data_IF_651584424504
#
_entry.id   IF_651584424504
#
_cell.length_a   1.000
_cell.length_b   1.000
_cell.length_c   1.000
_cell.angle_alpha   90.00
_cell.angle_beta   90.00
_cell.angle_gamma   90.00
#
_symmetry.space_group_name_H-M   'P 1'
#
loop_
_entity.id
_entity.type
_entity.pdbx_description
1 polymer ?
#
# COMPACT_ATOMS: atom_id res chain seq x y z
N UNK A 1 13.93 -1.42 -1.04
CA UNK A 1 14.08 -0.65 -2.29
C UNK A 1 13.25 -0.17 -2.95
N UNK A 2 13.07 0.86 -2.35
CA UNK A 2 12.28 2.29 -2.84
C UNK A 2 11.94 3.28 -3.88
N UNK A 3 12.94 2.46 -4.97
CA UNK A 3 13.42 2.93 -6.43
C UNK A 3 12.84 1.79 -7.31
N UNK A 4 11.56 1.67 -7.51
CA UNK A 4 10.68 0.16 -8.40
C UNK A 4 11.13 0.59 -10.27
N UNK A 5 12.07 0.84 -10.31
CA UNK A 5 12.44 1.22 -11.72
C UNK A 5 13.33 -0.22 -12.55
N UNK A 6 12.67 -0.29 -13.73
CA UNK A 6 12.97 -1.16 -14.23
C UNK A 6 14.76 -1.84 -14.97
N UNK A 7 15.27 -0.46 -14.79
CA UNK A 7 16.29 -0.82 -15.11
C UNK A 7 17.44 -0.97 -13.68
N UNK A 8 16.77 -1.36 -12.66
CA UNK A 8 17.60 -1.45 -11.45
C UNK A 8 17.36 -3.01 -11.45
N UNK A 9 16.92 -3.98 -12.07
CA UNK A 9 16.82 -5.40 -12.20
C UNK A 9 17.38 -5.82 -13.67
N UNK A 10 18.32 -6.64 -13.48
CA UNK A 10 18.58 -7.63 -14.68
C UNK A 10 18.49 -9.14 -14.07
N UNK A 11 18.17 -10.22 -15.21
CA UNK A 11 17.68 -11.32 -15.38
C UNK A 11 18.81 -12.18 -16.33
N UNK A 12 19.78 -13.08 -14.99
CA UNK A 12 20.12 -13.96 -15.60
C UNK A 12 19.97 -15.05 -17.04
N UNK A 13 20.80 -15.71 -17.39
CA UNK A 13 20.17 -16.74 -18.47
C UNK A 13 20.05 -17.77 -17.55
N UNK A 14 20.36 -17.87 -16.48
CA UNK A 14 19.64 -18.81 -15.51
C UNK A 14 18.15 -18.78 -14.28
N UNK A 15 17.71 -17.17 -15.30
CA UNK A 15 16.22 -17.10 -14.66
C UNK A 15 16.69 -16.30 -13.17
N UNK A 16 18.09 -15.74 -12.60
CA UNK A 16 17.93 -15.35 -11.41
C UNK A 16 17.74 -13.50 -11.56
N UNK A 17 17.32 -12.98 -10.56
CA UNK A 17 17.06 -11.78 -10.70
C UNK A 17 18.11 -11.47 -9.34
N UNK A 18 18.92 -10.54 -10.57
CA UNK A 18 19.45 -9.25 -9.69
C UNK A 18 18.91 -7.78 -9.64
N UNK A 19 19.33 -7.36 -8.43
CA UNK A 19 19.20 -5.52 -8.21
C UNK A 19 20.44 -5.68 -8.17
N UNK A 20 20.72 -4.01 -8.67
CA UNK A 20 21.80 -3.74 -9.15
C UNK A 20 22.20 -2.03 -8.67
N UNK A 21 20.99 -1.42 -8.19
CA UNK A 21 20.88 0.16 -7.47
C UNK A 21 20.06 -0.23 -6.40
N UNK A 22 21.26 0.23 -5.29
CA UNK A 22 20.41 0.47 -3.73
C UNK A 22 20.69 1.97 -3.27
N UNK A 23 20.99 2.60 -4.48
CA UNK A 23 20.63 4.39 -4.42
C UNK A 23 19.53 5.11 -3.25
N UNK A 24 18.05 4.10 -3.52
CA UNK A 24 17.02 4.46 -2.53
C UNK A 24 16.57 3.48 -1.65
N UNK A 25 17.46 3.17 -0.54
CA UNK A 25 17.11 2.08 0.68
C UNK A 25 16.68 3.40 1.55
N UNK A 26 15.24 2.71 1.98
CA UNK A 26 14.56 3.29 3.46
C UNK A 26 14.53 2.43 4.20
N UNK A 27 15.36 2.74 5.22
CA UNK A 27 14.87 2.17 6.48
C UNK A 27 13.52 2.68 6.85
N UNK A 28 12.57 1.53 7.35
CA UNK A 28 11.57 1.63 7.46
C UNK A 28 11.41 1.50 9.27
N UNK A 29 10.93 2.00 10.26
CA UNK A 29 10.66 1.79 11.76
C UNK A 29 10.18 0.61 12.08
N UNK A 30 10.23 -0.15 12.75
CA UNK A 30 9.67 -1.26 13.44
C UNK A 30 8.06 -0.71 13.72
N UNK A 31 8.09 0.25 14.45
CA UNK A 31 7.05 1.02 15.10
C UNK A 31 6.30 1.82 14.08
N UNK A 32 6.56 1.45 12.38
CA UNK A 32 5.85 2.08 11.47
C UNK A 32 5.68 0.80 10.43
N UNK A 33 6.20 -0.12 10.85
CA UNK A 33 6.21 -1.26 10.03
C UNK A 33 4.93 -2.15 10.48
N UNK A 34 4.77 -3.01 11.69
CA UNK A 34 3.67 -3.82 12.24
C UNK A 34 2.25 -3.20 11.48
N UNK A 35 2.07 -1.88 12.18
CA UNK A 35 0.82 -1.19 12.07
C UNK A 35 0.20 -0.95 10.50
N UNK A 36 1.51 -0.40 9.75
CA UNK A 36 1.33 0.21 8.64
C UNK A 36 0.99 -1.14 7.49
N UNK A 37 1.87 -2.33 7.61
CA UNK A 37 1.47 -3.44 6.69
C UNK A 37 -0.14 -4.32 7.39
N UNK A 38 -0.10 -4.54 8.61
CA UNK A 38 -1.65 -4.61 8.97
C UNK A 38 -2.64 -4.29 8.38
N UNK A 39 -2.87 -3.21 7.81
CA UNK A 39 -3.95 -2.49 6.98
C UNK A 39 -3.85 -3.38 5.80
N UNK A 40 -2.76 -4.23 4.87
CA UNK A 40 -2.66 -4.96 3.84
C UNK A 40 -3.59 -6.31 3.83
N UNK A 41 -3.90 -6.75 5.06
CA UNK A 41 -4.79 -7.89 5.44
C UNK A 41 -6.49 -7.63 5.41
N UNK A 42 -6.99 -8.11 4.70
CA UNK A 42 -8.33 -8.29 4.52
C UNK A 42 -9.54 -8.08 5.63
N UNK A 43 -8.84 -8.91 6.90
CA UNK A 43 -9.58 -8.40 8.12
C UNK A 43 -9.41 -7.62 8.66
N UNK A 44 -8.48 -7.09 8.95
CA UNK A 44 -7.70 -5.38 9.47
C UNK A 44 -9.37 -4.56 8.75
N UNK A 45 -9.25 -4.63 7.36
CA UNK A 45 -10.03 -3.51 6.68
C UNK A 45 -11.62 -3.29 7.39
N UNK A 46 -11.89 -4.54 8.09
CA UNK A 46 -13.41 -4.86 8.30
C UNK A 46 -13.63 -5.00 9.96
N UNK A 47 -12.14 -4.92 10.73
CA UNK A 47 -11.85 -4.98 12.67
C UNK A 47 -12.18 -3.34 13.04
N UNK A 48 -13.44 -3.13 12.92
CA UNK A 48 -13.92 -1.33 12.79
C UNK A 48 -12.96 -0.64 14.11
N UNK A 49 -12.91 -1.31 15.32
CA UNK A 49 -12.15 -0.75 16.19
C UNK A 49 -10.53 -1.23 16.68
N UNK A 50 -10.06 -1.84 15.95
CA UNK A 50 -8.73 -1.89 15.93
C UNK A 50 -8.16 -1.19 14.79
N UNK A 51 -9.10 -0.98 13.43
CA UNK A 51 -8.87 -0.23 12.43
C UNK A 51 -8.52 1.04 12.61
N UNK A 52 -9.71 1.62 13.42
CA UNK A 52 -9.51 3.21 14.00
C UNK A 52 -8.30 3.38 14.90
N UNK A 53 -8.11 2.44 15.62
CA UNK A 53 -6.23 2.32 16.52
C UNK A 53 -5.38 2.44 15.17
N UNK A 54 -5.45 1.93 14.33
CA UNK A 54 -4.32 1.50 13.56
C UNK A 54 -4.18 2.90 12.80
N UNK A 55 -5.54 3.46 12.58
CA UNK A 55 -5.40 5.12 11.82
C UNK A 55 -4.63 6.13 12.61
N UNK A 56 -5.28 5.95 13.90
CA UNK A 56 -4.58 6.75 14.90
C UNK A 56 -3.01 6.59 15.24
N UNK A 57 -2.22 5.14 15.46
CA UNK A 57 -1.18 5.19 14.87
C UNK A 57 -0.44 5.34 14.29
N UNK A 58 -1.06 5.22 13.19
CA UNK A 58 -0.38 5.78 11.74
C UNK A 58 -0.54 7.52 11.49
N UNK A 59 -1.24 8.11 12.41
CA UNK A 59 -1.44 9.72 12.25
C UNK A 59 -2.46 9.50 10.70
N UNK A 60 -3.16 8.53 10.41
CA UNK A 60 -4.04 9.37 9.20
C UNK A 60 -5.17 9.89 9.99
N UNK A 61 -6.09 9.85 11.21
CA UNK A 61 -6.73 10.61 12.45
C UNK A 61 -6.19 11.01 13.64
N UNK A 62 -7.02 11.98 13.84
CA UNK A 62 -6.53 12.54 15.58
C UNK A 62 -7.50 12.26 15.88
N UNK A 63 -7.21 12.72 17.43
CA UNK A 63 -8.53 12.33 18.45
C UNK A 63 -9.47 13.91 18.51
N UNK A 64 -8.67 14.45 18.23
CA UNK A 64 -9.42 16.33 17.97
C UNK A 64 -9.69 16.64 16.73
N UNK A 65 -9.73 15.55 15.63
CA UNK A 65 -10.83 15.96 14.43
C UNK A 65 -12.06 15.33 15.07
N UNK A 66 -12.86 16.62 13.86
CA UNK A 66 -14.37 16.08 13.39
C UNK A 66 -14.62 14.76 12.87
N UNK A 67 -15.86 14.31 13.64
CA UNK A 67 -16.37 12.79 13.32
C UNK A 67 -16.51 12.65 11.65
N UNK A 68 -17.06 14.03 10.84
CA UNK A 68 -16.60 14.19 9.80
C UNK A 68 -15.19 13.98 8.64
N UNK A 69 -14.25 14.46 9.51
CA UNK A 69 -13.57 14.10 9.26
C UNK A 69 -12.73 13.24 9.47
N UNK A 70 -12.76 12.54 10.48
CA UNK A 70 -12.31 10.78 10.59
C UNK A 70 -13.34 9.97 9.69
N UNK A 71 -14.35 10.35 9.48
CA UNK A 71 -15.08 9.43 8.68
C UNK A 71 -14.35 9.35 7.29
N UNK A 72 -14.11 10.71 6.60
CA UNK A 72 -13.55 11.13 5.08
C UNK A 72 -12.07 10.16 5.08
N UNK A 73 -11.41 10.47 5.85
CA UNK A 73 -10.35 10.50 5.83
C UNK A 73 -10.33 8.64 6.56
N UNK A 74 -10.66 7.74 7.07
CA UNK A 74 -10.60 6.57 7.51
C UNK A 74 -11.20 5.95 6.06
N UNK A 75 -11.94 6.63 5.28
CA UNK A 75 -12.80 6.03 4.44
C UNK A 75 -11.72 5.68 3.32
N UNK A 76 -11.30 7.14 2.51
CA UNK A 76 -10.15 6.97 1.67
C UNK A 76 -8.74 6.24 2.26
N UNK A 77 -8.19 6.21 3.13
CA UNK A 77 -7.48 5.22 3.53
C UNK A 77 -7.76 3.93 3.35
N UNK A 78 -8.90 3.63 4.06
CA UNK A 78 -9.24 2.08 3.72
C UNK A 78 -9.41 1.68 2.79
N UNK A 79 -10.13 2.40 1.72
CA UNK A 79 -9.98 2.25 0.18
C UNK A 79 -8.37 2.00 -0.83
N UNK A 80 -7.88 2.61 -0.04
CA UNK A 80 -6.47 2.76 -0.89
C UNK A 80 -6.02 1.45 -0.29
N UNK A 81 -5.73 1.07 0.66
CA UNK A 81 -4.94 -0.05 1.66
C UNK A 81 -5.90 -0.92 1.09
N UNK A 82 -7.06 -1.60 0.93
CA UNK A 82 -7.76 -2.50 0.39
C UNK A 82 -7.42 -2.39 -0.95
N UNK A 83 -7.43 -1.33 -1.80
CA UNK A 83 -6.88 -1.57 -3.20
C UNK A 83 -5.10 -2.24 -3.22
N UNK A 84 -4.06 -1.73 -2.58
CA UNK A 84 -2.83 -2.00 -2.33
C UNK A 84 -2.92 -3.57 -2.05
N UNK A 85 -3.83 -4.21 -1.21
CA UNK A 85 -3.83 -5.33 -0.24
C UNK A 85 -4.13 -6.48 -1.35
N UNK A 86 -4.80 -5.60 -2.48
CA UNK A 86 -6.17 -7.08 -2.99
C UNK A 86 -5.15 -8.04 -3.31
N UNK A 87 -3.95 -7.87 -4.50
CA UNK A 87 -3.28 -9.13 -5.09
C UNK A 87 -2.64 -10.11 -3.69
N UNK A 88 -2.58 -9.25 -2.34
CA UNK A 88 -2.53 -10.75 -1.55
C UNK A 88 -3.66 -11.17 -0.85
N UNK A 89 -4.52 -10.78 -1.51
CA UNK A 89 -5.87 -11.62 -1.14
C UNK A 89 -6.10 -12.71 -1.37
N UNK A 90 -5.78 -13.25 -2.36
CA UNK A 90 -5.25 -14.25 -3.74
C UNK A 90 -4.64 -14.68 -3.57
N UNK A 91 -4.15 -16.33 -3.94
CA UNK A 91 -3.27 -17.38 -4.32
C UNK A 91 -2.69 -17.08 -5.35
N UNK A 92 -3.20 -16.51 -6.85
CA UNK A 92 -2.90 -15.90 -8.14
C UNK A 92 -3.77 -14.61 -8.20
N UNK A 93 -2.99 -13.87 -8.15
CA UNK A 93 -3.26 -12.78 -9.02
C UNK A 93 -2.78 -12.06 -10.41
N UNK A 94 -3.01 -11.44 -11.09
CA UNK A 94 -3.35 -11.15 -12.51
C UNK A 94 -3.14 -9.61 -12.66
N UNK A 95 -1.72 -9.50 -12.38
CA UNK A 95 -1.06 -8.17 -12.62
C UNK A 95 -1.29 -7.85 -14.05
N UNK A 96 -2.07 -8.02 -15.04
CA UNK A 96 -2.39 -7.83 -16.33
C UNK A 96 -3.24 -7.45 -16.76
N UNK A 97 -4.33 -7.02 -15.69
CA UNK A 97 -5.83 -6.88 -15.89
C UNK A 97 -5.62 -4.80 -15.78
N UNK A 98 -5.69 -4.55 -16.61
CA UNK A 98 -5.86 -2.67 -16.35
C UNK A 98 -6.64 -2.58 -16.09
N UNK A 99 -7.75 -3.12 -15.65
CA UNK A 99 -9.03 -2.45 -14.73
C UNK A 99 -8.63 -2.33 -13.43
N UNK A 100 -7.41 -3.23 -13.04
CA UNK A 100 -7.13 -3.01 -11.16
C UNK A 100 -6.06 -1.50 -11.60
N UNK A 101 -5.33 -1.27 -12.70
CA UNK A 101 -4.51 -0.65 -12.69
C UNK A 101 -4.94 0.87 -12.77
N UNK A 102 -6.35 0.67 -13.11
CA UNK A 102 -7.21 2.11 -13.67
C UNK A 102 -8.08 2.58 -12.43
N UNK A 103 -8.30 1.30 -11.43
CA UNK A 103 -8.30 1.81 -9.65
C UNK A 103 -7.53 2.44 -8.87
N UNK A 104 -6.28 2.04 -9.11
CA UNK A 104 -4.87 2.39 -8.13
C UNK A 104 -4.90 3.61 -8.80
N UNK A 105 -4.64 4.18 -10.43
CA UNK A 105 -4.82 5.90 -10.56
C UNK A 105 -5.94 6.46 -10.19
N UNK A 106 -7.07 5.96 -10.55
CA UNK A 106 -8.40 6.63 -10.41
C UNK A 106 -8.40 7.07 -8.51
N UNK A 107 -7.77 6.49 -7.66
CA UNK A 107 -7.53 6.67 -6.22
C UNK A 107 -6.57 7.59 -5.85
N UNK A 108 -5.49 7.62 -6.75
CA UNK A 108 -4.20 8.49 -6.78
C UNK A 108 -4.78 10.19 -7.24
N UNK A 109 -5.91 10.12 -8.23
CA UNK A 109 -6.55 11.61 -8.31
C UNK A 109 -7.45 12.39 -7.51
N UNK A 110 -8.16 11.16 -6.99
CA UNK A 110 -9.23 11.42 -5.59
C UNK A 110 -8.28 11.98 -4.67
N UNK A 111 -7.06 11.58 -4.25
CA UNK A 111 -6.44 11.90 -3.09
C UNK A 111 -6.05 13.30 -3.55
N UNK A 112 -4.69 13.33 -4.69
CA UNK A 112 -4.37 14.39 -5.25
C UNK A 112 -5.29 15.77 -5.77
N UNK A 113 -6.48 15.36 -5.64
CA UNK A 113 -7.95 16.55 -6.08
C UNK A 113 -8.26 16.49 -4.72
N UNK A 114 -8.11 16.17 -3.92
CA UNK A 114 -9.22 16.47 -2.63
C UNK A 114 -8.92 17.66 -1.74
N UNK A 115 -9.56 18.75 -1.31
CA UNK A 115 -9.72 19.84 -0.92
C UNK A 115 -9.35 19.53 0.49
N UNK A 116 -10.26 18.57 1.32
CA UNK A 116 -9.39 17.96 2.27
C UNK A 116 -8.41 17.68 2.83
N UNK A 117 -7.55 16.94 1.95
CA UNK A 117 -6.22 16.49 1.97
C UNK A 117 -5.62 17.56 1.66
N UNK A 118 -5.72 18.72 0.90
CA UNK A 118 -4.75 19.90 0.90
C UNK A 118 -5.34 21.06 1.87
N UNK A 119 -6.41 21.15 2.35
CA UNK A 119 -6.35 21.96 3.46
C UNK A 119 -6.07 21.33 4.69
N UNK A 120 -5.78 20.23 5.13
CA UNK A 120 -5.72 19.82 6.09
C UNK A 120 -3.85 20.40 6.74
N UNK A 121 -3.98 21.05 7.95
CA UNK A 121 -3.26 21.07 8.60
C UNK A 121 -2.14 20.45 9.45
N UNK A 122 -2.86 19.12 9.29
CA UNK A 122 -2.18 17.78 10.10
C UNK A 122 -1.77 17.41 9.27
N UNK A 123 -0.81 16.59 9.30
CA UNK A 123 0.33 15.66 8.07
C UNK A 123 -0.53 14.53 8.32
N UNK A 124 -1.05 14.44 7.39
CA UNK A 124 -2.24 12.75 7.46
C UNK A 124 -1.34 11.50 6.26
N UNK A 125 -1.30 10.85 7.79
CA UNK A 125 -0.20 9.09 7.64
C UNK A 125 1.40 9.40 7.63
N UNK A 126 1.85 8.90 7.76
CA UNK A 126 3.06 8.66 8.57
C UNK A 126 4.23 8.56 6.96
N UNK A 127 5.85 9.57 7.30
CA UNK A 127 6.36 9.83 5.49
C UNK A 127 6.77 8.71 5.01
N UNK A 128 6.87 7.73 6.12
CA UNK A 128 7.20 6.43 5.66
C UNK A 128 6.29 5.59 4.65
N UNK A 129 5.11 5.77 4.99
CA UNK A 129 3.99 5.07 3.98
C UNK A 129 3.88 5.69 2.59
N UNK A 130 4.63 6.92 2.09
CA UNK A 130 4.88 7.37 0.48
C UNK A 130 5.78 6.49 0.30
N UNK A 131 6.72 6.44 0.97
CA UNK A 131 7.83 5.63 -0.13
C UNK A 131 7.42 3.81 -0.30
N UNK A 132 6.66 3.04 0.98
CA UNK A 132 6.05 2.23 0.84
C UNK A 132 5.18 2.42 -0.18
N UNK A 133 4.07 3.24 -0.60
CA UNK A 133 2.85 3.34 -1.16
C UNK A 133 3.45 3.65 -2.75
N UNK A 134 4.55 4.11 -2.78
CA UNK A 134 5.39 4.51 -4.67
C UNK A 134 6.04 3.00 -4.85
N UNK A 135 6.97 2.43 -3.84
CA UNK A 135 7.25 0.99 -4.11
C UNK A 135 6.21 0.04 -4.75
N UNK A 136 5.16 -0.22 -4.08
CA UNK A 136 4.07 -0.84 -4.75
C UNK A 136 3.32 -0.82 -5.67
N UNK A 137 3.12 0.77 -6.09
CA UNK A 137 2.94 1.28 -7.29
C UNK A 137 3.59 1.14 -8.45
N UNK A 138 5.02 1.46 -8.43
CA UNK A 138 5.99 0.89 -9.67
C UNK A 138 6.12 -0.26 -9.94
N UNK A 139 6.33 -1.07 -8.64
CA UNK A 139 6.41 -2.93 -8.85
C UNK A 139 4.92 -3.24 -9.16
N UNK A 140 4.25 -2.95 -9.54
CA UNK A 140 3.01 -3.08 -10.01
C UNK A 140 2.83 -2.52 -11.16
N UNK A 141 2.71 -1.66 -11.59
CA UNK A 141 2.95 -0.95 -12.93
C UNK A 141 4.06 -2.15 -13.65
N UNK A 142 5.44 -2.31 -13.39
CA UNK A 142 6.36 -3.04 -14.03
C UNK A 142 5.45 -4.97 -14.16
N UNK A 143 4.89 -5.02 -13.04
CA UNK A 143 4.16 -6.81 -13.37
C UNK A 143 2.78 -6.36 -14.17
N UNK A 144 2.30 -5.22 -14.48
CA UNK A 144 1.07 -4.65 -15.80
C UNK A 144 2.25 -4.76 -17.00
N UNK A 145 2.62 -4.05 -16.94
CA UNK A 145 3.62 -3.88 -18.69
C UNK A 145 4.07 -5.37 -18.91
N UNK A 146 4.49 -5.78 -17.88
CA UNK A 146 4.91 -7.71 -18.15
C UNK A 146 3.57 -8.27 -18.16
N UNK A 147 2.82 -8.30 -17.97
CA UNK A 147 1.40 -9.01 -18.37
C UNK A 147 1.44 -10.12 -17.06
N UNK A 148 1.85 -10.04 -15.89
CA UNK A 148 2.00 -11.08 -15.19
C UNK A 148 1.12 -11.43 -14.37
N UNK A 149 1.15 -13.10 -14.59
CA UNK A 149 0.31 -13.82 -13.36
C UNK A 149 1.01 -14.47 -12.62
N UNK A 150 0.83 -13.33 -11.19
CA UNK A 150 2.02 -13.95 -10.03
C UNK A 150 1.15 -14.59 -8.90
N UNK A 151 2.35 -16.30 -8.90
CA UNK A 151 1.43 -16.92 -7.37
C UNK A 151 1.89 -15.66 -6.13
N UNK A 152 1.19 -15.55 -5.39
CA UNK A 152 1.34 -14.62 -4.81
C UNK A 152 1.65 -15.16 -3.30
N UNK A 153 2.65 -14.31 -2.34
CA UNK A 153 3.40 -15.28 -1.14
C UNK A 153 2.95 -14.18 -0.12
N UNK A 154 2.87 -14.56 1.04
CA UNK A 154 3.10 -13.93 2.56
C UNK A 154 3.66 -14.05 3.76
N UNK A 155 4.33 -13.42 4.44
CA UNK A 155 5.15 -14.08 5.34
C UNK A 155 3.77 -14.52 6.61
N UNK A 156 4.47 -15.12 7.29
CA UNK A 156 3.44 -16.04 8.19
C UNK A 156 2.26 -14.74 8.95
N UNK A 157 2.57 -14.03 9.19
CA UNK A 157 2.41 -12.77 10.36
C UNK A 157 1.18 -11.92 9.54
N UNK A 158 0.97 -11.96 8.26
CA UNK A 158 0.50 -11.44 6.94
C UNK A 158 -0.45 -12.17 6.92
N UNK A 159 -0.86 -13.79 7.53
CA UNK A 159 -1.52 -14.67 6.84
C UNK A 159 -2.91 -14.75 7.53
N UNK A 160 -3.22 -14.17 8.34
CA UNK A 160 -4.57 -14.31 9.02
C UNK A 160 -5.66 -13.84 8.63
N UNK A 161 -6.52 -15.17 8.44
CA UNK A 161 -8.16 -15.55 8.59
C UNK A 161 -7.76 -16.71 9.49
N UNK A 162 -7.91 -16.98 10.53
CA UNK A 162 -8.67 -17.99 11.05
C UNK A 162 -10.04 -17.79 11.95
N UNK A 163 -11.23 -18.22 10.93
CA UNK A 163 -12.42 -17.49 12.22
C UNK A 163 -12.80 -18.50 12.75
#
# INVERSE_FOLDING_TARGET
>A
HADPHPGNFIISDAGELGVIDFGCVKVIPDQFYDPYFSLIRKDMLTADSELERRFKELNFIYDDDTEEDKAYFSGIVRDLMSLLGRPFHHEVFDFGDDSYFRQIFEMGEIISESKKFRASEKARGARDGLYINRTYFGLYNILNELKAVVRTTKPVWAEKVVA
#
